data_IF_147143688965
#
_entry.id   IF_147143688965
#
_cell.length_a   1.000
_cell.length_b   1.000
_cell.length_c   1.000
_cell.angle_alpha   90.00
_cell.angle_beta   90.00
_cell.angle_gamma   90.00
#
_symmetry.space_group_name_H-M   'P 1'
#
loop_
_entity.id
_entity.type
_entity.pdbx_description
1 polymer ?
#
# COMPACT_ATOMS: atom_id res chain seq x y z
N UNK A 1 -0.19 43.23 5.92
CA UNK A 1 0.61 41.79 6.17
C UNK A 1 -0.85 40.98 5.72
N UNK A 2 -0.43 40.04 5.18
CA UNK A 2 -1.75 39.43 4.36
C UNK A 2 -1.94 38.22 5.86
N UNK A 3 -3.53 37.87 5.99
CA UNK A 3 -4.07 37.10 7.51
C UNK A 3 -3.42 35.80 5.95
N UNK A 4 -2.74 34.60 6.91
CA UNK A 4 -2.60 33.76 6.30
C UNK A 4 -3.92 32.74 6.33
N UNK A 5 -4.66 32.39 5.55
CA UNK A 5 -5.73 31.73 5.16
C UNK A 5 -5.54 30.83 5.71
N UNK A 6 -6.09 30.23 6.72
CA UNK A 6 -6.29 28.87 7.52
C UNK A 6 -7.01 28.13 6.35
N UNK A 7 -6.07 26.61 6.29
CA UNK A 7 -5.72 25.40 5.29
C UNK A 7 -7.19 25.49 5.90
N UNK A 8 -8.58 24.68 5.33
CA UNK A 8 -10.12 24.48 5.42
C UNK A 8 -10.13 23.13 6.39
N UNK A 9 -10.24 23.33 7.49
CA UNK A 9 -10.72 22.20 8.45
C UNK A 9 -12.15 21.34 7.80
N UNK A 10 -11.01 20.07 7.35
CA UNK A 10 -12.05 18.94 7.46
C UNK A 10 -12.87 18.68 6.07
N UNK A 11 -11.73 18.33 5.22
CA UNK A 11 -12.25 17.16 4.24
C UNK A 11 -11.19 15.99 5.20
N UNK A 12 -11.76 15.55 6.15
CA UNK A 12 -10.91 14.13 6.55
C UNK A 12 -10.10 13.49 5.39
N UNK A 13 -8.83 13.77 5.72
CA UNK A 13 -7.69 12.90 5.07
C UNK A 13 -7.77 11.62 4.40
N UNK A 14 -8.16 11.37 3.49
CA UNK A 14 -8.03 10.02 2.78
C UNK A 14 -7.33 9.02 3.65
N UNK A 15 -7.28 7.62 3.98
CA UNK A 15 -6.63 6.98 4.45
C UNK A 15 -5.20 6.89 3.39
N UNK A 16 -5.71 6.93 2.51
CA UNK A 16 -4.10 6.51 1.34
C UNK A 16 -3.32 7.92 1.46
N UNK A 17 -4.01 9.04 2.08
CA UNK A 17 -2.98 10.18 2.41
C UNK A 17 -2.36 10.23 3.86
N UNK A 18 -3.03 9.88 4.53
CA UNK A 18 -2.50 9.90 5.72
C UNK A 18 -1.49 8.46 5.70
N UNK A 19 -1.39 7.74 4.71
CA UNK A 19 -0.35 6.18 4.74
C UNK A 19 1.04 6.99 4.22
N UNK A 20 0.60 7.87 2.90
CA UNK A 20 1.47 8.88 2.74
C UNK A 20 2.16 9.78 3.47
N UNK A 21 1.75 10.45 4.32
CA UNK A 21 2.30 10.65 5.22
C UNK A 21 3.24 10.59 6.44
N UNK A 22 2.46 9.43 6.94
CA UNK A 22 3.57 8.67 7.75
C UNK A 22 4.77 7.85 6.96
N UNK A 23 4.52 7.81 5.79
CA UNK A 23 5.90 7.17 4.96
C UNK A 23 6.84 8.35 4.94
N UNK A 24 6.26 9.06 4.81
CA UNK A 24 7.19 10.34 4.26
C UNK A 24 8.02 11.02 5.83
N UNK A 25 7.03 10.86 6.70
CA UNK A 25 8.11 11.06 8.28
C UNK A 25 8.46 9.99 8.64
N UNK A 26 8.39 8.54 8.52
CA UNK A 26 9.37 7.37 8.35
C UNK A 26 10.56 7.80 7.81
N UNK A 27 10.95 8.38 6.57
CA UNK A 27 11.55 8.72 5.76
C UNK A 27 12.35 9.90 6.03
N UNK A 28 12.25 10.49 7.44
CA UNK A 28 12.97 11.61 8.00
C UNK A 28 12.48 13.00 7.25
N UNK A 29 11.36 12.87 6.61
CA UNK A 29 10.66 13.76 5.21
C UNK A 29 10.78 13.70 4.35
N UNK A 30 11.97 12.91 3.59
CA UNK A 30 12.62 13.11 2.62
C UNK A 30 11.37 11.96 1.48
N UNK A 31 10.89 12.80 0.59
CA UNK A 31 10.12 12.14 -0.15
C UNK A 31 10.42 11.05 -1.26
N UNK A 32 11.06 11.66 -1.67
CA UNK A 32 11.94 10.33 -2.52
C UNK A 32 12.58 9.24 -1.86
N UNK A 33 12.80 9.23 -1.22
CA UNK A 33 13.25 7.99 0.26
C UNK A 33 11.83 7.33 0.38
N UNK A 34 10.93 7.73 0.80
CA UNK A 34 9.54 7.48 0.77
C UNK A 34 9.03 6.66 0.15
N UNK A 35 8.87 7.21 -1.46
CA UNK A 35 8.49 6.89 -2.61
C UNK A 35 9.24 5.44 -2.99
N UNK A 36 10.46 5.70 -2.78
CA UNK A 36 11.55 4.43 -3.17
C UNK A 36 10.88 3.19 -2.18
N UNK A 37 11.07 3.61 -1.12
CA UNK A 37 10.75 2.21 0.15
C UNK A 37 9.31 1.96 -0.43
N UNK A 38 8.19 2.56 -0.73
CA UNK A 38 6.82 2.45 -0.65
C UNK A 38 6.93 1.42 -2.29
N UNK A 39 7.80 1.60 -3.35
CA UNK A 39 7.70 0.92 -4.68
C UNK A 39 8.39 -0.51 -4.30
N UNK A 40 9.47 -0.23 -3.28
CA UNK A 40 10.47 -1.84 -3.22
C UNK A 40 9.43 -2.86 -2.52
N UNK A 41 8.39 -2.25 -1.25
CA UNK A 41 7.78 -2.84 -0.73
C UNK A 41 6.23 -3.38 -1.88
N UNK A 42 6.14 -2.81 -2.62
CA UNK A 42 4.79 -2.72 -3.56
C UNK A 42 5.54 -4.11 -4.61
N UNK A 43 6.89 -3.77 -5.18
CA UNK A 43 7.01 -5.18 -5.66
C UNK A 43 7.53 -6.44 -4.98
N UNK A 44 8.00 -6.63 -3.65
CA UNK A 44 7.81 -7.15 -2.85
C UNK A 44 6.79 -8.30 -2.72
N UNK A 45 5.30 -7.37 -2.71
CA UNK A 45 3.78 -7.72 -2.64
C UNK A 45 3.29 -8.52 -3.80
N UNK A 46 3.83 -7.80 -4.97
CA UNK A 46 3.76 -8.12 -6.39
C UNK A 46 3.84 -9.46 -6.80
N UNK A 47 5.61 -9.47 -6.25
CA UNK A 47 5.98 -11.11 -6.15
C UNK A 47 5.41 -12.05 -5.47
N UNK A 48 5.28 -11.97 -4.04
CA UNK A 48 4.38 -12.84 -3.13
C UNK A 48 2.98 -13.34 -3.65
N UNK A 49 2.24 -12.27 -4.27
CA UNK A 49 0.80 -12.35 -4.91
C UNK A 49 1.06 -13.18 -6.21
N UNK A 50 1.92 -13.38 -6.86
CA UNK A 50 2.46 -14.17 -7.91
C UNK A 50 2.80 -15.29 -7.70
N UNK A 51 3.17 -15.40 -6.64
CA UNK A 51 3.54 -17.01 -5.91
C UNK A 51 2.58 -17.64 -5.14
N UNK A 52 1.88 -17.02 -5.04
CA UNK A 52 0.94 -17.27 -4.14
C UNK A 52 -0.55 -17.74 -5.38
N UNK A 53 -0.98 -17.24 -6.71
CA UNK A 53 -1.45 -17.33 -7.32
C UNK A 53 -1.29 -19.04 -7.96
N UNK A 54 -0.09 -18.69 -8.11
CA UNK A 54 0.30 -19.91 -8.95
C UNK A 54 -0.11 -21.27 -8.04
N UNK A 55 0.31 -21.01 -6.45
CA UNK A 55 -0.13 -21.66 -5.41
C UNK A 55 -1.21 -22.34 -6.02
N UNK A 56 -1.71 -21.73 -5.64
CA UNK A 56 -3.57 -21.48 -5.67
C UNK A 56 -4.24 -22.61 -6.91
N UNK A 57 -4.14 -21.60 -7.86
CA UNK A 57 -4.46 -22.33 -9.15
C UNK A 57 -3.44 -23.77 -9.39
N UNK A 58 -2.55 -24.59 -8.99
CA UNK A 58 -1.67 -25.77 -8.69
C UNK A 58 -2.50 -26.38 -8.16
N UNK A 59 -2.93 -25.84 -6.23
CA UNK A 59 -3.93 -26.48 -5.27
C UNK A 59 -5.39 -27.25 -6.15
N UNK A 60 -5.78 -25.20 -6.98
CA UNK A 60 -7.18 -25.65 -7.29
C UNK A 60 -7.17 -26.36 -8.68
N UNK A 61 -6.21 -26.90 -8.98
CA UNK A 61 -6.12 -28.03 -10.57
C UNK A 61 -6.07 -29.59 -9.79
N UNK A 62 -5.32 -29.25 -8.71
CA UNK A 62 -4.68 -30.84 -8.08
C UNK A 62 -6.09 -31.10 -7.26
N UNK A 63 -7.25 -30.44 -7.53
CA UNK A 63 -8.31 -30.66 -6.61
C UNK A 63 -8.83 -30.54 -5.15
N UNK A 64 -7.30 -29.86 -4.32
CA UNK A 64 -7.23 -29.70 -2.89
C UNK A 64 -8.06 -28.91 -2.25
N UNK A 65 -8.65 -27.96 -3.42
CA UNK A 65 -9.25 -27.17 -2.82
C UNK A 65 -10.90 -27.54 -3.43
N UNK A 66 -11.29 -29.13 -3.33
CA UNK A 66 -12.64 -28.98 -3.91
C UNK A 66 -13.21 -28.85 -2.43
N UNK A 67 -14.32 -27.38 -2.50
CA UNK A 67 -15.87 -27.18 -1.66
C UNK A 67 -15.91 -28.17 -1.21
N UNK A 68 -15.70 -28.03 0.22
CA UNK A 68 -16.18 -29.40 0.73
C UNK A 68 -17.95 -29.53 0.66
N UNK A 69 -18.86 -30.41 0.61
CA UNK A 69 -20.02 -30.08 0.06
C UNK A 69 -20.76 -29.58 1.49
#
# INVERSE_FOLDING_TARGET
>A
MGKRQSAPAGEAMSELELAAQHAIEAAGGDAVVALLKVLARNLEIERELALSRAAVSAGFSRGWHKARP
#
